data_IF_101943599753
#
_entry.id   IF_101943599753
#
_cell.length_a   1.000
_cell.length_b   1.000
_cell.length_c   1.000
_cell.angle_alpha   90.00
_cell.angle_beta   90.00
_cell.angle_gamma   90.00
#
_symmetry.space_group_name_H-M   'P 1'
#
loop_
_entity.id
_entity.type
_entity.pdbx_description
1 polymer ?
#
# COMPACT_ATOMS: atom_id res chain seq x y z
N UNK A 1 22.56 -21.56 -7.47
CA UNK A 1 23.43 -20.24 -7.32
C UNK A 1 22.42 -18.81 -8.05
N UNK A 2 21.62 -19.30 -8.64
CA UNK A 2 20.82 -17.61 -9.20
C UNK A 2 19.92 -17.33 -8.34
N UNK A 3 19.22 -17.94 -7.41
CA UNK A 3 18.44 -17.90 -6.54
C UNK A 3 18.54 -17.44 -5.41
N UNK A 4 20.30 -17.05 -4.83
CA UNK A 4 20.54 -16.41 -3.50
C UNK A 4 20.67 -15.18 -3.58
N UNK A 5 20.99 -15.03 -4.90
CA UNK A 5 20.97 -13.35 -5.34
C UNK A 5 19.93 -13.04 -5.60
N UNK A 6 18.64 -13.35 -5.83
CA UNK A 6 17.45 -13.03 -5.90
C UNK A 6 17.07 -12.66 -4.93
N UNK A 7 16.71 -13.57 -3.47
CA UNK A 7 16.19 -13.01 -2.49
C UNK A 7 17.19 -12.07 -1.55
N UNK A 8 17.84 -11.88 -2.00
CA UNK A 8 18.62 -11.24 -1.44
C UNK A 8 18.86 -9.63 -1.79
N UNK A 9 19.07 -9.51 -3.52
CA UNK A 9 18.78 -8.39 -3.89
C UNK A 9 17.49 -7.99 -3.71
N UNK A 10 15.84 -8.46 -3.41
CA UNK A 10 14.87 -8.24 -3.02
C UNK A 10 14.56 -7.95 -1.78
N UNK A 11 15.32 -8.36 -0.75
CA UNK A 11 15.18 -7.86 0.39
C UNK A 11 15.95 -6.55 0.73
N UNK A 12 17.28 -6.45 -0.20
CA UNK A 12 17.66 -5.01 -0.49
C UNK A 12 16.52 -3.42 -1.16
N UNK A 13 16.00 -4.07 -1.90
CA UNK A 13 15.24 -3.35 -2.59
C UNK A 13 13.67 -2.97 -1.64
N UNK A 14 13.01 -4.43 -1.09
CA UNK A 14 12.26 -3.44 -0.02
C UNK A 14 12.83 -2.28 1.33
N UNK A 15 13.98 -3.00 1.67
CA UNK A 15 14.60 -2.04 2.54
C UNK A 15 15.03 -0.32 2.08
N UNK A 16 15.21 -0.89 0.48
CA UNK A 16 15.42 1.00 0.07
C UNK A 16 14.28 1.80 -0.12
N UNK A 17 12.94 1.01 -0.67
CA UNK A 17 11.60 0.83 -0.99
C UNK A 17 11.18 1.87 0.75
N UNK A 18 11.30 0.90 1.93
CA UNK A 18 10.82 1.65 3.15
C UNK A 18 11.61 2.77 4.07
N UNK A 19 13.08 2.72 2.96
CA UNK A 19 13.88 3.79 3.84
C UNK A 19 13.15 5.06 2.98
N UNK A 20 12.63 4.95 2.04
CA UNK A 20 11.90 6.25 1.21
C UNK A 20 10.87 6.83 1.47
N UNK A 21 9.84 5.35 1.95
CA UNK A 21 8.33 5.62 2.41
C UNK A 21 8.66 6.38 3.57
N UNK A 22 9.97 5.85 4.49
CA UNK A 22 10.23 6.36 5.83
C UNK A 22 9.80 8.26 5.82
N UNK A 23 11.00 8.73 4.90
CA UNK A 23 11.20 9.54 4.69
C UNK A 23 10.15 10.57 4.75
N UNK A 24 9.40 10.24 3.38
CA UNK A 24 7.68 10.53 3.14
C UNK A 24 6.61 10.42 4.45
N UNK A 25 7.48 9.48 5.04
CA UNK A 25 6.06 9.32 6.24
C UNK A 25 6.35 10.60 6.73
N UNK A 26 7.59 11.16 7.47
CA UNK A 26 7.91 12.10 8.42
C UNK A 26 7.49 13.64 7.74
N UNK A 27 7.53 13.73 6.64
CA UNK A 27 6.91 14.66 6.15
C UNK A 27 5.36 14.75 6.03
N UNK A 28 4.67 13.68 5.85
CA UNK A 28 3.26 13.56 6.45
C UNK A 28 2.81 13.81 7.75
N UNK A 29 3.79 13.23 8.40
CA UNK A 29 3.63 13.31 10.10
C UNK A 29 3.81 15.16 10.47
N UNK A 30 4.27 15.23 10.12
CA UNK A 30 4.84 17.13 10.30
C UNK A 30 3.73 18.04 10.15
N UNK A 31 3.15 17.38 8.65
CA UNK A 31 1.53 17.98 8.39
C UNK A 31 0.44 17.79 9.81
N UNK A 32 0.49 17.02 10.26
CA UNK A 32 -0.68 16.13 11.16
C UNK A 32 -1.45 17.15 11.79
N UNK A 33 -0.30 18.05 12.88
CA UNK A 33 -0.72 18.69 14.13
C UNK A 33 -0.68 20.54 13.38
N UNK A 34 0.03 20.58 12.08
CA UNK A 34 -0.45 21.87 11.45
C UNK A 34 -2.00 21.75 10.97
N UNK A 35 -2.35 20.72 10.39
CA UNK A 35 -3.50 20.74 9.90
C UNK A 35 -4.70 20.12 10.72
N UNK A 36 -4.70 19.57 12.04
CA UNK A 36 -5.29 19.53 12.95
C UNK A 36 -5.69 20.43 13.51
N UNK A 37 -5.09 21.66 13.73
CA UNK A 37 -5.00 22.77 14.42
C UNK A 37 -5.42 24.14 12.97
N UNK A 38 -5.86 23.87 12.07
CA UNK A 38 -5.84 25.00 11.24
C UNK A 38 -7.26 25.07 11.29
N UNK A 39 -7.84 26.61 10.98
CA UNK A 39 -8.69 26.99 11.37
C UNK A 39 -9.05 27.85 9.44
N UNK A 40 -10.18 28.26 9.55
CA UNK A 40 -10.96 28.73 8.26
C UNK A 40 -10.40 30.12 8.19
N UNK A 41 -10.11 30.34 7.11
CA UNK A 41 -8.74 31.62 6.83
C UNK A 41 -9.65 32.80 6.97
N UNK A 42 -9.38 34.06 7.70
CA UNK A 42 -10.10 35.17 7.89
C UNK A 42 -10.41 35.72 6.49
N UNK A 43 -11.54 36.47 7.14
CA UNK A 43 -12.71 36.87 5.37
C UNK A 43 -11.79 37.49 4.72
N UNK A 44 -11.11 37.23 3.23
CA UNK A 44 -10.89 38.54 2.31
C UNK A 44 -9.35 38.36 2.81
N UNK A 45 -8.68 37.31 3.47
CA UNK A 45 -7.42 37.10 3.31
C UNK A 45 -7.03 36.17 1.97
N UNK A 46 -5.65 36.16 1.65
CA UNK A 46 -5.61 35.25 0.46
C UNK A 46 -5.19 34.37 1.51
N UNK A 47 -5.15 33.46 0.61
CA UNK A 47 -5.12 31.83 0.86
C UNK A 47 -3.69 31.21 1.74
N UNK A 48 -3.58 31.10 2.31
CA UNK A 48 -2.58 31.00 2.96
C UNK A 48 -1.89 29.16 3.49
N UNK A 49 -0.88 29.16 3.54
CA UNK A 49 -0.24 27.81 3.49
C UNK A 49 -0.68 27.43 5.22
N UNK A 50 -1.31 27.68 6.26
CA UNK A 50 -1.46 27.21 7.20
C UNK A 50 -3.15 27.73 8.04
N UNK A 51 -3.97 27.87 6.72
CA UNK A 51 -5.43 28.09 6.86
C UNK A 51 -6.35 27.01 5.85
N UNK A 52 -7.30 26.93 6.77
CA UNK A 52 -8.63 26.11 5.28
C UNK A 52 -9.28 27.81 4.36
N UNK A 53 -9.16 27.26 3.16
CA UNK A 53 -9.44 28.06 2.70
C UNK A 53 -11.35 27.29 1.68
N UNK A 54 -12.29 27.84 1.51
CA UNK A 54 -13.26 27.32 0.58
C UNK A 54 -12.96 27.58 -0.81
N UNK A 55 -12.94 27.62 -1.93
CA UNK A 55 -12.69 27.31 -2.99
C UNK A 55 -13.50 27.16 -4.42
N UNK A 56 -14.70 27.66 -4.66
CA UNK A 56 -15.64 27.44 -5.42
C UNK A 56 -14.80 26.70 -6.63
N UNK A 57 -14.99 25.37 -7.07
CA UNK A 57 -14.78 24.35 -8.23
C UNK A 57 -15.58 24.43 -9.04
N UNK A 58 -16.15 23.66 -10.03
CA UNK A 58 -16.20 22.81 -10.85
C UNK A 58 -15.79 21.60 -11.67
N UNK A 59 -16.71 21.07 -11.52
CA UNK A 59 -16.70 19.21 -11.87
C UNK A 59 -16.49 19.42 -13.26
N UNK A 60 -15.03 19.18 -13.93
CA UNK A 60 -15.11 18.97 -15.19
C UNK A 60 -15.12 17.99 -15.76
N UNK A 61 -15.27 16.88 -15.44
CA UNK A 61 -15.40 15.14 -15.10
C UNK A 61 -15.87 14.75 -14.26
N UNK A 62 -15.88 13.26 -14.01
CA UNK A 62 -15.96 11.88 -13.72
C UNK A 62 -15.38 11.30 -13.88
N UNK A 63 -14.33 10.49 -13.56
CA UNK A 63 -13.43 9.50 -14.57
C UNK A 63 -13.66 8.57 -13.19
N UNK A 64 -14.20 7.18 -13.58
CA UNK A 64 -13.51 5.48 -12.95
C UNK A 64 -12.02 5.54 -13.87
N UNK A 65 -11.09 4.82 -12.34
CA UNK A 65 -10.17 4.55 -13.09
C UNK A 65 -10.17 2.86 -13.19
N UNK A 66 -10.60 2.11 -14.07
CA UNK A 66 -11.13 1.03 -13.83
C UNK A 66 -9.63 -0.23 -13.32
N UNK A 67 -10.06 -1.27 -12.51
CA UNK A 67 -8.56 -2.28 -11.96
C UNK A 67 -9.17 -3.03 -10.75
N UNK A 68 -8.59 -3.38 -10.38
CA UNK A 68 -8.08 -4.17 -9.02
C UNK A 68 -8.35 -3.25 -8.08
N UNK A 69 -7.60 -1.95 -8.35
CA UNK A 69 -8.04 -0.76 -7.33
C UNK A 69 -8.80 0.20 -7.87
N UNK A 70 -9.97 0.39 -8.61
CA UNK A 70 -11.50 1.06 -9.32
C UNK A 70 -10.91 2.36 -8.27
N UNK A 71 -10.58 3.38 -8.60
CA UNK A 71 -11.16 5.12 -7.84
C UNK A 71 -11.64 5.72 -8.54
N UNK A 72 -12.58 6.25 -7.94
CA UNK A 72 -13.74 7.29 -8.47
C UNK A 72 -12.53 8.72 -8.05
N UNK A 73 -11.92 9.44 -9.39
CA UNK A 73 -11.31 10.37 -9.24
C UNK A 73 -12.74 11.85 -9.91
N UNK A 74 -12.53 12.92 -9.28
CA UNK A 74 -13.22 13.75 -9.66
C UNK A 74 -12.02 14.92 -10.43
N UNK A 75 -12.09 15.16 -11.78
CA UNK A 75 -11.56 16.41 -12.15
C UNK A 75 -12.19 18.12 -12.35
N UNK A 76 -11.36 18.63 -11.32
CA UNK A 76 -11.88 19.95 -10.57
C UNK A 76 -11.31 20.94 -11.36
N UNK A 77 -12.23 21.89 -11.78
CA UNK A 77 -11.27 23.57 -12.63
C UNK A 77 -12.12 24.31 -11.67
N UNK A 78 -11.07 25.32 -11.27
CA UNK A 78 -11.69 26.80 -10.76
C UNK A 78 -10.55 27.59 -9.78
N UNK A 79 -10.28 28.91 -10.09
CA UNK A 79 -9.26 29.42 -9.28
C UNK A 79 -7.43 28.83 -9.91
N UNK A 80 -7.19 28.45 -8.96
CA UNK A 80 -5.53 28.31 -8.65
C UNK A 80 -5.15 26.72 -9.95
N UNK A 81 -6.67 26.01 -9.25
CA UNK A 81 -6.84 24.65 -9.58
C UNK A 81 -7.29 24.38 -11.06
N UNK A 82 -6.24 24.18 -12.18
CA UNK A 82 -6.59 23.80 -13.38
C UNK A 82 -6.84 21.71 -13.80
N UNK A 83 -7.47 21.30 -14.10
CA UNK A 83 -7.68 19.95 -14.46
C UNK A 83 -7.64 19.40 -13.20
N UNK A 84 -7.39 19.23 -12.02
CA UNK A 84 -6.54 19.04 -10.54
C UNK A 84 -7.24 17.62 -10.30
N UNK A 85 -7.03 16.68 -10.63
CA UNK A 85 -7.57 14.86 -10.57
C UNK A 85 -7.36 15.27 -8.65
N UNK A 86 -8.82 14.47 -8.31
CA UNK A 86 -9.29 14.55 -6.24
C UNK A 86 -9.87 13.26 -6.32
N UNK A 87 -8.99 12.41 -5.83
CA UNK A 87 -9.45 11.33 -5.48
C UNK A 87 -10.58 11.61 -4.07
N UNK A 88 -11.93 10.56 -4.59
CA UNK A 88 -12.91 10.79 -3.72
C UNK A 88 -13.09 9.05 -2.82
N UNK A 89 -14.08 9.13 -1.93
CA UNK A 89 -14.80 7.36 -1.84
C UNK A 89 -15.82 6.76 -2.74
N UNK A 90 -15.88 6.17 -3.65
CA UNK A 90 -16.56 5.46 -4.70
C UNK A 90 -18.09 5.31 -4.00
N UNK A 91 -18.20 4.92 -2.36
CA UNK A 91 -19.47 5.19 -1.57
C UNK A 91 -20.20 5.97 -0.90
N UNK A 92 -19.39 7.27 -1.39
CA UNK A 92 -19.33 8.71 -0.96
C UNK A 92 -20.26 9.63 -1.13
N UNK A 93 -21.08 9.67 -0.06
CA UNK A 93 -23.07 10.77 -0.58
C UNK A 93 -22.63 11.14 -1.67
N UNK A 94 -21.63 12.02 -1.82
CA UNK A 94 -21.50 12.85 -3.11
C UNK A 94 -21.50 12.60 -4.43
N UNK A 95 -21.29 11.20 -4.34
CA UNK A 95 -20.96 10.42 -5.65
C UNK A 95 -21.76 9.84 -6.22
N UNK A 96 -22.72 9.43 -5.61
CA UNK A 96 -24.37 9.45 -6.06
C UNK A 96 -24.87 10.41 -7.22
N UNK A 97 -24.31 11.57 -6.87
CA UNK A 97 -25.19 12.57 -7.32
C UNK A 97 -24.55 13.86 -8.39
N UNK A 98 -23.49 13.68 -8.05
CA UNK A 98 -22.31 14.90 -8.86
C UNK A 98 -21.79 13.94 -10.08
N UNK A 99 -22.19 15.08 -11.03
CA UNK A 99 -22.00 15.39 -12.65
C UNK A 99 -20.93 16.22 -13.08
N UNK A 100 -20.61 15.90 -14.42
CA UNK A 100 -20.11 17.00 -14.75
C UNK A 100 -20.68 18.11 -15.11
N UNK A 101 -20.41 19.14 -14.64
CA UNK A 101 -20.88 20.53 -15.27
C UNK A 101 -20.81 21.38 -13.60
N UNK A 102 -21.36 20.37 -12.37
CA UNK A 102 -21.59 20.76 -11.15
C UNK A 102 -20.47 22.09 -10.47
N UNK A 103 -21.36 22.46 -9.82
CA UNK A 103 -20.31 23.17 -8.45
C UNK A 103 -20.41 23.22 -7.45
N UNK A 104 -19.35 22.67 -6.97
CA UNK A 104 -18.52 22.22 -5.70
C UNK A 104 -17.46 23.18 -4.94
N UNK A 105 -17.74 23.15 -3.67
CA UNK A 105 -16.89 24.18 -2.41
C UNK A 105 -16.31 23.16 -2.26
N UNK A 106 -14.82 23.55 -2.57
CA UNK A 106 -13.75 22.74 -2.35
C UNK A 106 -12.77 23.69 -0.93
N UNK A 107 -12.87 22.68 0.42
CA UNK A 107 -12.53 22.98 1.12
C UNK A 107 -10.60 22.85 1.11
N UNK A 108 -9.86 23.81 0.92
CA UNK A 108 -8.13 23.30 0.62
C UNK A 108 -7.71 23.96 1.74
N UNK A 109 -6.38 23.36 1.72
CA UNK A 109 -5.05 23.63 2.79
C UNK A 109 -3.80 22.98 1.93
N UNK A 110 -2.96 24.24 2.08
CA UNK A 110 -1.30 23.72 1.44
C UNK A 110 -1.31 23.31 -0.08
N UNK A 111 -2.67 24.14 -0.71
CA UNK A 111 -2.69 23.96 -1.88
C UNK A 111 -3.45 22.18 -2.66
N UNK A 112 -3.76 21.64 -1.07
CA UNK A 112 -4.45 20.55 -1.00
C UNK A 112 -6.07 20.20 -1.16
N UNK A 113 -7.23 19.74 -2.14
CA UNK A 113 -8.51 19.26 -1.43
C UNK A 113 -8.28 18.28 -0.59
N UNK A 114 -8.99 18.89 0.32
CA UNK A 114 -9.26 18.38 1.84
C UNK A 114 -10.85 17.72 1.87
N UNK A 115 -11.50 18.50 1.24
CA UNK A 115 -12.86 18.41 1.46
C UNK A 115 -13.29 18.96 0.43
N UNK A 116 -14.83 18.13 -0.18
CA UNK A 116 -15.55 18.80 -1.08
C UNK A 116 -16.95 18.79 -0.96
N UNK A 117 -17.55 20.21 -0.98
CA UNK A 117 -19.02 20.03 -0.51
C UNK A 117 -20.25 20.45 -1.92
N UNK A 118 -20.83 19.48 -2.08
CA UNK A 118 -21.90 19.84 -3.39
C UNK A 118 -23.03 19.54 -2.14
N UNK A 119 -24.12 20.21 -3.14
CA UNK A 119 -25.50 20.30 -2.81
C UNK A 119 -25.76 19.73 -1.27
N UNK A 120 -24.96 20.65 -0.17
CA UNK A 120 -24.70 20.31 1.16
C UNK A 120 -24.45 18.84 1.53
N UNK A 121 -24.13 18.32 0.86
CA UNK A 121 -23.16 17.33 1.04
C UNK A 121 -21.71 17.10 1.23
N UNK A 122 -21.21 16.72 2.36
CA UNK A 122 -19.94 17.10 2.55
C UNK A 122 -19.23 15.70 1.95
N UNK A 123 -18.15 15.67 1.33
CA UNK A 123 -17.16 14.65 0.62
C UNK A 123 -15.58 14.77 1.28
N UNK A 124 -14.99 13.92 2.24
CA UNK A 124 -13.48 13.74 2.31
C UNK A 124 -12.47 13.61 1.04
N UNK A 125 -11.81 14.07 1.07
CA UNK A 125 -10.67 13.33 -0.81
C UNK A 125 -10.18 12.66 0.11
N UNK A 126 -8.74 11.99 -1.00
CA UNK A 126 -8.11 11.21 -0.07
C UNK A 126 -6.71 11.92 0.02
N UNK A 127 -6.94 13.14 -0.10
CA UNK A 127 -5.53 14.27 -0.38
C UNK A 127 -5.10 14.98 1.41
N UNK A 128 -5.89 13.80 2.30
CA UNK A 128 -5.45 14.55 3.41
C UNK A 128 -4.39 14.32 4.07
N UNK A 129 -3.82 14.57 4.89
CA UNK A 129 -1.91 14.24 5.65
C UNK A 129 -2.22 12.91 6.68
N UNK A 130 -3.80 12.64 7.12
CA UNK A 130 -4.09 11.03 7.61
C UNK A 130 -3.65 10.69 6.79
N UNK A 131 -4.67 10.23 5.51
CA UNK A 131 -4.91 9.38 4.47
C UNK A 131 -3.27 8.77 3.99
N UNK A 132 -2.38 10.23 3.62
CA UNK A 132 -1.19 9.79 3.28
C UNK A 132 -0.12 9.29 4.34
N UNK A 133 -0.25 10.06 5.26
CA UNK A 133 0.75 9.49 6.43
C UNK A 133 0.38 7.61 6.79
N UNK A 134 -1.02 7.04 6.45
CA UNK A 134 -1.52 6.24 7.25
C UNK A 134 -0.97 4.89 5.77
N UNK A 135 -1.17 5.43 4.51
CA UNK A 135 -0.48 4.82 3.63
C UNK A 135 0.83 4.56 3.25
N UNK A 136 1.76 5.72 3.57
CA UNK A 136 3.17 5.52 4.04
C UNK A 136 3.48 4.68 5.17
N UNK A 137 2.52 4.14 6.10
CA UNK A 137 2.63 3.80 7.41
C UNK A 137 2.43 2.10 6.72
N UNK A 138 1.52 1.82 6.02
CA UNK A 138 1.33 0.54 5.29
C UNK A 138 2.27 0.41 4.18
N UNK A 139 2.99 0.86 3.35
CA UNK A 139 4.02 0.59 2.63
C UNK A 139 5.04 0.24 3.53
N UNK A 140 5.65 1.16 4.14
CA UNK A 140 6.47 0.88 5.39
C UNK A 140 6.58 -0.58 6.01
N UNK A 141 5.51 -0.96 6.82
CA UNK A 141 5.17 -2.06 7.41
C UNK A 141 5.05 -3.42 6.36
N UNK A 142 4.49 -2.75 5.28
CA UNK A 142 4.93 -4.28 4.41
C UNK A 142 6.00 -4.21 3.83
N UNK A 143 6.75 -3.46 3.46
CA UNK A 143 8.19 -3.79 2.94
C UNK A 143 8.81 -4.66 3.62
N UNK A 144 9.08 -4.14 4.85
CA UNK A 144 10.08 -4.07 6.39
C UNK A 144 9.65 -5.68 6.29
N UNK A 145 8.54 -5.82 6.55
CA UNK A 145 8.09 -7.66 6.13
C UNK A 145 8.75 -8.21 5.44
N UNK A 146 8.19 -8.10 4.06
CA UNK A 146 8.71 -8.60 3.62
C UNK A 146 10.25 -8.16 3.24
N UNK A 147 10.92 -7.44 3.36
CA UNK A 147 12.22 -7.70 3.08
C UNK A 147 12.84 -8.41 4.29
N UNK A 148 12.34 -8.51 5.65
CA UNK A 148 13.09 -9.38 6.63
C UNK A 148 12.54 -10.74 6.17
N UNK A 149 11.46 -11.31 5.76
CA UNK A 149 11.65 -12.59 4.77
C UNK A 149 12.16 -12.97 4.08
N UNK A 150 12.95 -12.08 2.74
CA UNK A 150 13.80 -12.37 1.55
C UNK A 150 15.21 -12.31 2.85
N UNK A 151 15.36 -11.78 3.64
CA UNK A 151 17.00 -11.91 4.42
C UNK A 151 16.89 -12.68 5.00
N UNK A 152 15.61 -13.65 5.61
CA UNK A 152 15.80 -14.70 6.61
C UNK A 152 15.74 -15.82 5.52
N UNK A 153 15.35 -15.80 4.13
CA UNK A 153 15.44 -17.38 3.62
C UNK A 153 16.85 -17.03 2.79
N UNK A 154 17.05 -15.97 2.28
CA UNK A 154 18.86 -15.55 2.24
C UNK A 154 19.50 -16.25 2.93
N UNK A 155 19.51 -15.72 4.13
CA UNK A 155 20.70 -16.47 4.85
C UNK A 155 20.50 -17.86 5.45
N UNK A 156 19.58 -18.13 5.26
CA UNK A 156 19.25 -19.39 5.56
C UNK A 156 19.61 -20.86 4.41
N UNK A 157 19.49 -20.20 3.17
CA UNK A 157 20.48 -20.61 1.71
C UNK A 157 22.02 -20.31 2.10
N UNK A 158 22.44 -19.70 2.85
CA UNK A 158 23.24 -19.14 2.18
C UNK A 158 24.53 -20.15 4.07
N UNK A 159 23.93 -20.24 4.77
CA UNK A 159 23.98 -21.36 5.68
C UNK A 159 23.70 -22.84 5.74
N UNK A 160 22.53 -23.25 4.81
CA UNK A 160 22.67 -24.74 4.58
C UNK A 160 23.14 -25.01 3.47
N UNK A 161 24.12 -23.94 2.80
CA UNK A 161 24.56 -23.97 1.32
C UNK A 161 25.73 -25.61 1.46
N UNK A 162 26.73 -25.61 2.06
CA UNK A 162 26.82 -26.90 2.58
C UNK A 162 26.55 -28.34 2.59
N UNK A 163 25.42 -27.84 3.56
CA UNK A 163 24.19 -29.20 3.43
C UNK A 163 23.56 -29.42 1.74
N UNK A 164 23.17 -28.77 1.23
CA UNK A 164 22.58 -29.12 0.14
C UNK A 164 23.58 -29.26 -0.85
N UNK A 165 25.28 -28.77 -0.75
CA UNK A 165 25.93 -29.20 -1.83
C UNK A 165 26.37 -31.10 -1.50
N UNK A 166 26.60 -31.56 -0.44
CA UNK A 166 27.21 -32.20 0.51
C UNK A 166 26.14 -33.45 0.13
N UNK A 167 25.76 -34.10 -0.94
CA UNK A 167 24.58 -35.10 -1.65
C UNK A 167 24.53 -36.48 -0.37
N UNK A 168 25.13 -36.55 1.16
CA UNK A 168 24.73 -37.68 1.44
C UNK A 168 23.55 -37.13 2.22
N UNK A 169 22.60 -38.75 2.05
CA UNK A 169 21.12 -38.67 2.87
C UNK A 169 21.14 -39.24 4.12
N UNK A 170 21.07 -37.81 4.52
CA UNK A 170 20.81 -37.85 6.26
C UNK A 170 19.12 -37.31 6.20
N UNK A 171 18.54 -38.80 7.23
CA UNK A 171 17.29 -38.30 7.27
C UNK A 171 17.17 -37.13 8.51
N UNK A 172 16.21 -36.08 7.79
CA UNK A 172 16.86 -35.08 8.75
C UNK A 172 14.94 -35.47 9.70
N UNK A 173 15.29 -35.60 10.65
CA UNK A 173 14.33 -36.21 12.04
C UNK A 173 14.75 -34.41 12.16
N UNK A 174 13.29 -33.58 12.31
CA UNK A 174 13.32 -32.32 13.23
C UNK A 174 14.09 -30.91 13.20
N UNK A 175 14.05 -30.96 11.55
CA UNK A 175 14.25 -29.35 11.26
C UNK A 175 12.70 -29.20 10.60
N UNK A 176 12.18 -27.88 11.06
CA UNK A 176 10.66 -27.30 10.38
C UNK A 176 11.09 -27.10 8.84
N UNK A 177 10.48 -28.14 7.80
CA UNK A 177 10.58 -28.17 6.60
C UNK A 177 10.19 -26.93 5.75
N UNK A 178 11.18 -26.74 4.47
CA UNK A 178 11.02 -25.27 4.35
C UNK A 178 9.43 -24.94 3.59
N UNK A 179 8.22 -25.41 4.05
CA UNK A 179 6.76 -25.63 4.50
C UNK A 179 6.63 -24.80 5.24
N UNK A 180 7.03 -26.00 6.06
CA UNK A 180 6.63 -24.76 7.86
C UNK A 180 7.23 -23.48 7.80
N UNK A 181 8.34 -22.79 7.25
CA UNK A 181 9.18 -21.66 7.42
C UNK A 181 8.43 -20.69 6.40
N UNK A 182 7.68 -21.22 5.22
CA UNK A 182 6.89 -20.82 4.11
C UNK A 182 5.49 -20.22 5.51
N UNK A 183 4.96 -21.20 6.02
CA UNK A 183 3.85 -21.01 6.31
C UNK A 183 3.84 -20.21 7.68
N UNK A 184 4.68 -19.48 8.32
CA UNK A 184 4.65 -18.67 9.43
C UNK A 184 5.01 -17.16 8.57
N UNK A 185 6.09 -17.50 7.76
CA UNK A 185 5.99 -16.36 7.09
C UNK A 185 4.65 -15.61 6.62
N UNK A 186 3.91 -16.43 5.47
CA UNK A 186 2.29 -16.01 5.27
C UNK A 186 1.75 -15.90 6.19
N UNK A 187 1.93 -16.36 7.63
CA UNK A 187 0.97 -15.55 8.69
C UNK A 187 1.24 -14.50 9.32
N UNK A 188 2.48 -14.53 9.70
CA UNK A 188 3.06 -12.85 10.11
C UNK A 188 2.87 -11.78 8.99
N UNK A 189 3.10 -11.94 7.58
CA UNK A 189 2.75 -11.08 6.92
C UNK A 189 1.26 -10.74 6.58
N UNK A 190 0.17 -11.62 6.82
CA UNK A 190 -0.88 -11.23 6.56
C UNK A 190 -1.92 -10.38 7.79
N UNK A 191 -1.26 -10.42 8.98
CA UNK A 191 -1.72 -9.53 10.22
C UNK A 191 -1.55 -8.39 10.28
N UNK A 192 -0.40 -7.72 9.42
CA UNK A 192 -0.77 -6.20 9.65
C UNK A 192 -1.28 -5.61 8.96
N UNK A 193 -1.64 -6.29 7.41
CA UNK A 193 -2.24 -6.08 6.36
C UNK A 193 -3.67 -6.07 6.90
N UNK A 194 -4.37 -7.01 7.96
CA UNK A 194 -5.45 -7.17 8.27
C UNK A 194 -6.32 -6.21 9.02
N UNK A 195 -4.94 -5.81 9.95
CA UNK A 195 -4.88 -4.45 11.32
C UNK A 195 -5.03 -3.36 10.79
N UNK A 196 -4.56 -2.70 10.12
CA UNK A 196 -4.20 -1.97 9.01
C UNK A 196 -5.41 -1.19 8.57
N UNK A 197 -5.91 -2.49 7.63
CA UNK A 197 -6.98 -2.41 7.02
C UNK A 197 -8.39 -2.03 7.41
N UNK A 198 -8.01 -2.58 9.33
CA UNK A 198 -9.39 -2.36 9.90
C UNK A 198 -9.58 -0.66 10.80
N UNK A 199 -8.12 -0.71 10.70
CA UNK A 199 -8.28 0.51 11.54
C UNK A 199 -8.60 2.26 10.92
N UNK A 200 -8.32 1.78 9.55
CA UNK A 200 -8.90 3.04 8.46
C UNK A 200 -10.24 2.86 7.99
N UNK A 201 -10.99 3.81 8.33
CA UNK A 201 -12.67 3.79 8.53
C UNK A 201 -13.15 3.66 6.48
N UNK A 202 -12.27 3.83 5.87
CA UNK A 202 -12.94 3.49 4.54
C UNK A 202 -12.85 1.83 3.87
N UNK A 203 -13.89 1.30 3.91
CA UNK A 203 -14.07 0.32 3.38
C UNK A 203 -13.62 -0.39 2.66
N UNK A 204 -12.69 -1.16 2.86
CA UNK A 204 -11.50 -2.03 1.86
C UNK A 204 -12.35 -3.20 1.41
N UNK A 205 -12.18 -3.15 -0.02
CA UNK A 205 -12.83 -4.72 -0.43
C UNK A 205 -12.39 -5.47 -0.05
N UNK A 206 -12.91 -6.22 0.96
CA UNK A 206 -12.52 -7.03 1.92
C UNK A 206 -12.09 -7.93 0.95
N UNK A 207 -12.79 -8.55 -0.50
CA UNK A 207 -12.56 -9.22 -1.45
C UNK A 207 -10.95 -9.15 -1.79
N UNK A 208 -10.91 -7.99 -2.49
CA UNK A 208 -9.75 -8.15 -2.97
C UNK A 208 -8.30 -7.94 -2.53
N UNK A 209 -8.49 -7.37 -0.81
CA UNK A 209 -7.25 -7.86 0.09
C UNK A 209 -7.35 -9.55 0.05
N UNK A 210 -8.54 -9.89 0.88
CA UNK A 210 -8.49 -11.22 0.50
C UNK A 210 -7.80 -11.86 -0.29
N UNK A 211 -8.43 -11.68 -1.82
CA UNK A 211 -8.05 -12.40 -2.52
C UNK A 211 -6.60 -12.20 -2.38
N UNK A 212 -5.65 -10.55 -2.64
CA UNK A 212 -4.62 -10.48 -2.77
C UNK A 212 -3.45 -11.17 -1.65
N UNK A 213 -3.98 -11.45 -0.43
CA UNK A 213 -3.68 -12.48 0.43
C UNK A 213 -3.29 -13.77 0.44
N UNK A 214 -4.62 -14.57 -0.28
CA UNK A 214 -4.55 -15.85 -0.57
C UNK A 214 -3.77 -16.03 -1.85
N UNK A 215 -3.89 -15.13 -2.59
CA UNK A 215 -2.83 -15.25 -3.80
C UNK A 215 -1.50 -14.92 -3.74
N UNK A 216 -1.49 -14.26 -2.32
CA UNK A 216 -0.01 -14.47 -2.25
C UNK A 216 0.66 -15.68 -1.53
N UNK A 217 -0.41 -16.28 -1.02
CA UNK A 217 -0.20 -17.41 0.01
C UNK A 217 -0.07 -18.72 -1.04
N UNK A 218 -0.73 -19.08 -1.88
CA UNK A 218 -0.99 -19.73 -2.77
C UNK A 218 0.13 -19.78 -3.96
N UNK A 219 0.68 -18.48 -4.15
CA UNK A 219 1.21 -18.57 -4.89
C UNK A 219 3.27 -19.24 -4.03
N UNK A 220 3.00 -18.67 -3.27
CA UNK A 220 4.42 -18.94 -2.01
C UNK A 220 4.30 -20.42 -2.16
N UNK A 221 3.18 -21.27 -1.30
CA UNK A 221 2.67 -22.51 -1.73
C UNK A 221 3.01 -23.44 -2.93
N UNK A 222 2.72 -22.66 -3.64
CA UNK A 222 3.13 -23.48 -5.23
C UNK A 222 4.73 -23.16 -5.82
N UNK A 223 4.76 -22.35 -5.51
CA UNK A 223 6.23 -22.04 -5.74
C UNK A 223 7.21 -23.09 -5.42
N UNK A 224 7.21 -23.33 -3.70
CA UNK A 224 7.20 -24.20 -3.21
C UNK A 224 7.33 -25.66 -3.14
N UNK A 225 6.46 -26.05 -3.44
CA UNK A 225 5.71 -27.57 -4.16
C UNK A 225 6.41 -27.73 -5.53
N UNK A 226 7.01 -26.53 -6.29
CA UNK A 226 7.45 -27.23 -7.58
C UNK A 226 8.89 -27.21 -7.28
N UNK A 227 9.22 -26.43 -6.44
CA UNK A 227 11.23 -26.22 -6.34
C UNK A 227 11.56 -28.04 -5.63
N UNK A 228 10.83 -28.11 -4.80
CA UNK A 228 10.59 -29.36 -3.76
C UNK A 228 10.91 -30.38 -4.66
N UNK A 229 10.24 -31.15 -5.87
CA UNK A 229 10.00 -31.93 -6.78
C UNK A 229 11.08 -31.57 -8.21
N UNK A 230 11.52 -30.65 -8.43
CA UNK A 230 12.43 -30.15 -9.51
C UNK A 230 13.82 -30.45 -9.14
N UNK A 231 14.57 -30.05 -7.77
CA UNK A 231 15.33 -30.37 -6.94
C UNK A 231 15.52 -31.80 -7.14
N UNK A 232 14.74 -32.42 -6.69
CA UNK A 232 14.82 -34.55 -6.01
C UNK A 232 14.77 -34.71 -7.75
N UNK A 233 14.27 -34.58 -9.09
CA UNK A 233 14.57 -34.75 -10.39
C UNK A 233 15.44 -34.52 -11.12
N UNK A 234 15.99 -33.62 -11.03
CA UNK A 234 17.86 -33.16 -11.60
C UNK A 234 18.39 -34.05 -11.30
N UNK A 235 18.99 -34.98 -10.19
CA UNK A 235 19.58 -36.09 -9.87
C UNK A 235 19.15 -36.91 -11.18
N UNK A 236 20.51 -36.83 -11.58
CA UNK A 236 20.42 -37.99 -12.31
C UNK A 236 21.39 -39.66 -12.01
N UNK A 237 20.12 -40.72 -12.21
CA UNK A 237 21.03 -42.05 -11.57
C UNK A 237 22.05 -42.40 -11.93
N UNK A 238 23.09 -41.84 -11.08
CA UNK A 238 24.38 -42.45 -11.26
C UNK A 238 24.62 -43.82 -10.40
N UNK A 239 24.83 -44.39 -12.15
CA UNK A 239 25.18 -46.19 -12.11
C UNK A 239 26.72 -46.60 -12.07
#
# INVERSE_FOLDING_TARGET
MKWTTGFALAAVAFVAYAAWAGVRLVGYLDDLDPYADARPCPNGAPPHDDCLTEVPLQVTSVVDVPGKNARHALVLTGGDFANRHVGVSPSGPMMRNVEAGDQVVATVWRNRVISLVAEGRTERTHETPHDDASFAIMGVVVALSSGAVCARVSWWLLRNRRSLLDDAPRPVTGAPGPVEVGLVVVALSAVPVHVVARTLDGEPNLVGQTIATVAVAALGYAVARLIVPAVRRRRPHAT
#
